data_IF_791519615988
#
_entry.id   IF_791519615988
#
_cell.length_a   1.000
_cell.length_b   1.000
_cell.length_c   1.000
_cell.angle_alpha   90.00
_cell.angle_beta   90.00
_cell.angle_gamma   90.00
#
_symmetry.space_group_name_H-M   'P 1'
#
loop_
_entity.id
_entity.type
_entity.pdbx_description
1 polymer ?
#
# COMPACT_ATOMS: atom_id res chain seq x y z
N UNK A 1 38.96 -20.01 51.01
CA UNK A 1 37.98 -19.44 51.33
C UNK A 1 37.67 -18.97 49.47
N UNK A 2 36.90 -19.72 49.32
CA UNK A 2 36.70 -19.08 48.28
C UNK A 2 35.21 -18.36 48.38
N UNK A 3 35.51 -17.32 48.60
CA UNK A 3 34.72 -16.89 48.60
C UNK A 3 34.78 -16.41 46.97
N UNK A 4 33.10 -17.17 46.76
CA UNK A 4 32.82 -17.09 45.05
C UNK A 4 32.83 -15.68 45.22
N UNK A 5 33.71 -14.74 44.82
CA UNK A 5 33.00 -13.93 44.61
C UNK A 5 33.57 -13.65 42.87
N UNK A 6 32.43 -13.60 42.09
CA UNK A 6 32.24 -13.31 40.64
C UNK A 6 33.78 -12.51 40.48
N UNK A 7 34.73 -12.98 40.00
CA UNK A 7 35.74 -11.89 39.62
C UNK A 7 35.53 -10.91 38.78
N UNK A 8 36.11 -9.95 38.74
CA UNK A 8 36.03 -8.67 38.22
C UNK A 8 36.09 -9.04 36.86
N UNK A 9 36.68 -10.30 36.11
CA UNK A 9 36.27 -11.05 34.80
C UNK A 9 35.76 -11.64 34.51
N UNK A 10 34.70 -11.73 35.60
CA UNK A 10 33.25 -12.63 34.94
C UNK A 10 32.20 -11.57 34.94
N UNK A 11 32.67 -10.83 35.74
CA UNK A 11 31.66 -9.46 35.83
C UNK A 11 31.50 -9.01 33.87
N UNK A 12 32.74 -8.60 33.77
CA UNK A 12 33.41 -7.44 32.76
C UNK A 12 32.56 -8.85 31.40
N UNK A 13 32.25 -9.99 31.24
CA UNK A 13 32.28 -10.98 30.38
C UNK A 13 30.85 -11.18 30.43
N UNK A 14 29.87 -11.08 31.12
CA UNK A 14 28.79 -10.82 31.50
C UNK A 14 27.90 -9.71 31.19
N UNK A 15 28.98 -8.85 31.33
CA UNK A 15 28.17 -7.46 30.89
C UNK A 15 28.50 -7.44 29.14
N UNK A 16 30.07 -7.63 28.87
CA UNK A 16 29.88 -8.03 27.34
C UNK A 16 29.00 -8.74 26.53
N UNK A 17 29.14 -9.82 27.64
CA UNK A 17 27.85 -10.52 26.71
C UNK A 17 26.42 -9.90 26.45
N UNK A 18 25.86 -9.23 28.04
CA UNK A 18 24.46 -8.77 27.75
C UNK A 18 25.03 -7.68 26.62
N UNK A 19 25.32 -6.90 26.42
CA UNK A 19 25.57 -5.66 25.20
C UNK A 19 25.79 -6.16 23.75
N UNK A 20 26.11 -7.52 23.32
CA UNK A 20 26.31 -8.03 22.17
C UNK A 20 25.13 -8.61 22.29
N UNK A 21 24.03 -9.56 22.96
CA UNK A 21 22.80 -10.07 22.91
C UNK A 21 21.89 -8.48 22.14
N UNK A 22 22.12 -7.21 23.23
CA UNK A 22 20.66 -6.38 23.02
C UNK A 22 21.36 -6.02 21.04
N UNK A 23 22.82 -5.71 20.78
CA UNK A 23 22.98 -5.80 19.54
C UNK A 23 22.85 -5.71 18.63
N UNK A 24 22.49 -7.66 18.88
CA UNK A 24 22.02 -8.58 17.71
C UNK A 24 20.98 -7.96 17.69
N UNK A 25 20.04 -8.36 18.74
CA UNK A 25 18.35 -8.12 18.78
C UNK A 25 17.87 -6.72 18.23
N UNK A 26 19.08 -5.46 18.21
CA UNK A 26 18.52 -4.68 17.42
C UNK A 26 19.17 -4.69 15.97
N UNK A 27 19.94 -5.16 15.71
CA UNK A 27 20.36 -5.43 14.01
C UNK A 27 19.35 -6.26 13.56
N UNK A 28 18.95 -7.18 14.24
CA UNK A 28 17.60 -7.92 13.86
C UNK A 28 15.91 -7.59 13.27
N UNK A 29 15.84 -6.07 14.64
CA UNK A 29 14.84 -5.11 14.78
C UNK A 29 14.75 -4.62 13.07
N UNK A 30 16.35 -3.99 13.38
CA UNK A 30 16.49 -3.10 11.89
C UNK A 30 16.23 -3.98 10.43
N UNK A 31 16.91 -4.82 10.65
CA UNK A 31 16.60 -5.79 9.32
C UNK A 31 15.51 -6.03 8.68
N UNK A 32 14.88 -6.65 9.89
CA UNK A 32 13.28 -6.68 9.82
C UNK A 32 12.09 -5.82 8.99
N UNK A 33 12.92 -4.63 9.06
CA UNK A 33 12.13 -3.72 8.23
C UNK A 33 11.26 -2.71 8.85
N UNK A 34 11.67 -2.39 10.10
CA UNK A 34 10.72 -1.57 11.02
C UNK A 34 8.99 -2.16 10.97
N UNK A 35 9.04 -3.95 11.35
CA UNK A 35 7.67 -4.45 11.61
C UNK A 35 7.34 -3.80 12.83
N UNK A 36 8.07 -2.57 13.94
CA UNK A 36 7.91 -2.46 15.09
C UNK A 36 7.03 -1.04 15.02
N UNK A 37 7.19 -0.66 13.79
CA UNK A 37 6.52 0.91 13.73
C UNK A 37 4.72 0.59 12.83
N UNK A 38 4.37 1.55 12.70
CA UNK A 38 2.75 1.34 12.08
C UNK A 38 3.26 1.32 10.82
N UNK A 39 2.02 0.02 10.26
CA UNK A 39 2.86 -0.72 8.88
C UNK A 39 2.24 0.65 7.95
N UNK A 40 2.96 0.58 7.18
CA UNK A 40 2.55 1.83 6.25
C UNK A 40 1.52 0.90 4.82
N UNK A 41 0.07 1.32 4.59
CA UNK A 41 -0.26 0.73 3.80
C UNK A 41 -0.10 0.75 2.27
N UNK A 42 -0.03 -0.26 1.74
CA UNK A 42 0.58 -0.53 0.40
C UNK A 42 -0.49 0.46 -0.42
N UNK A 43 0.18 0.86 -1.77
CA UNK A 43 -0.73 1.39 -2.53
C UNK A 43 -2.11 0.55 -2.84
N UNK A 44 -2.41 -0.31 -2.86
CA UNK A 44 -3.73 -1.18 -3.60
C UNK A 44 -4.55 -1.08 -1.91
N UNK A 45 -3.87 -1.48 -0.78
CA UNK A 45 -4.89 -1.37 0.76
C UNK A 45 -5.12 0.74 1.07
N UNK A 46 -4.20 0.97 0.05
CA UNK A 46 -5.03 2.62 0.39
C UNK A 46 -5.82 2.68 -0.61
N UNK A 47 -5.32 2.68 -1.94
CA UNK A 47 -6.83 2.61 -2.85
C UNK A 47 -7.94 1.88 -2.60
N UNK A 48 -8.64 0.57 -2.15
CA UNK A 48 -9.48 0.48 -1.49
C UNK A 48 -10.13 0.89 -0.49
N UNK A 49 -9.35 1.84 0.49
CA UNK A 49 -9.56 2.39 1.79
C UNK A 49 -10.60 3.64 1.27
N UNK A 50 -9.66 3.78 0.25
CA UNK A 50 -10.58 5.45 -0.30
C UNK A 50 -11.51 5.22 -1.41
N UNK A 51 -11.76 4.20 -1.92
CA UNK A 51 -12.80 3.69 -2.47
C UNK A 51 -13.93 3.77 -1.97
N UNK A 52 -13.86 2.54 -0.92
CA UNK A 52 -15.19 2.52 0.02
C UNK A 52 -15.50 3.63 0.84
N UNK A 53 -14.09 4.46 1.13
CA UNK A 53 -14.82 5.77 1.91
C UNK A 53 -15.60 6.68 0.92
N UNK A 54 -15.60 6.63 -0.48
CA UNK A 54 -16.60 7.54 -1.70
C UNK A 54 -17.57 6.52 -1.76
N UNK A 55 -17.41 5.03 -1.78
CA UNK A 55 -18.73 4.01 -2.37
C UNK A 55 -19.19 3.42 -1.30
N UNK A 56 -18.50 3.09 -0.13
CA UNK A 56 -19.54 2.32 0.60
C UNK A 56 -18.36 1.32 0.95
N UNK A 57 -19.06 0.35 1.82
CA UNK A 57 -18.25 -0.69 2.32
C UNK A 57 -17.95 -1.58 1.89
N UNK A 58 -18.66 -1.66 1.30
CA UNK A 58 -19.27 -2.94 -0.34
C UNK A 58 -18.36 -2.75 -1.53
N UNK A 59 -17.97 -1.70 -1.73
CA UNK A 59 -17.20 -1.58 -3.01
C UNK A 59 -15.70 -2.07 -2.81
N UNK A 60 -15.59 -2.39 -4.30
CA UNK A 60 -14.45 -3.37 -4.42
C UNK A 60 -13.41 -2.80 -5.18
N UNK A 61 -12.07 -3.42 -5.59
CA UNK A 61 -10.92 -2.47 -6.14
C UNK A 61 -11.43 -3.93 -7.72
N UNK A 62 -11.70 -3.75 -8.75
CA UNK A 62 -11.89 -4.78 -10.17
C UNK A 62 -10.40 -4.29 -11.04
N UNK A 63 -9.79 -3.77 -11.05
CA UNK A 63 -8.41 -3.87 -11.82
C UNK A 63 -7.97 -2.53 -11.26
N UNK A 64 -6.10 -2.61 -10.93
CA UNK A 64 -5.52 -1.64 -10.84
C UNK A 64 -4.30 -1.56 -11.35
N UNK A 65 -3.64 -0.65 -11.70
CA UNK A 65 -1.80 -0.50 -12.21
C UNK A 65 -1.68 0.60 -11.69
N UNK A 66 -0.55 0.84 -11.17
CA UNK A 66 0.77 1.60 -11.38
C UNK A 66 0.73 2.67 -11.80
N UNK A 67 0.70 3.74 -11.45
CA UNK A 67 0.85 5.16 -12.06
C UNK A 67 2.12 5.45 -11.66
N UNK A 68 2.36 7.38 -11.73
CA UNK A 68 3.49 7.67 -11.12
C UNK A 68 3.33 8.36 -10.05
N UNK A 69 4.50 8.65 -9.20
CA UNK A 69 4.32 8.91 -7.98
C UNK A 69 3.77 8.76 -7.43
N UNK A 70 3.39 7.28 -7.03
CA UNK A 70 2.54 6.55 -5.67
C UNK A 70 1.18 6.63 -6.36
N UNK A 71 0.62 7.13 -7.52
CA UNK A 71 -0.60 7.00 -7.68
C UNK A 71 -0.66 5.54 -8.20
N UNK A 72 -2.02 5.36 -8.17
CA UNK A 72 -2.75 3.64 -9.04
C UNK A 72 -3.78 4.52 -9.71
N UNK A 73 -4.27 3.67 -10.91
CA UNK A 73 -5.54 4.04 -11.41
C UNK A 73 -6.36 3.18 -11.73
N UNK A 74 -7.76 2.67 -11.81
CA UNK A 74 -8.16 1.58 -12.21
C UNK A 74 -9.91 2.33 -12.04
N UNK A 75 -9.93 0.88 -11.77
CA UNK A 75 -11.53 0.57 -11.63
C UNK A 75 -12.66 -0.13 -10.62
N UNK A 76 -13.30 0.54 -9.98
CA UNK A 76 -14.09 -0.09 -8.54
C UNK A 76 -15.70 -0.39 -8.93
N UNK A 77 -15.92 -1.04 -8.39
CA UNK A 77 -17.61 -1.19 -8.48
C UNK A 77 -18.13 -1.74 -6.78
N UNK A 78 -19.50 -1.66 -7.00
CA UNK A 78 -20.07 -2.24 -5.46
C UNK A 78 -20.07 -3.86 -5.69
N UNK A 79 -19.88 -4.89 -4.61
CA UNK A 79 -20.00 -6.07 -5.08
C UNK A 79 -21.41 -6.66 -5.58
N UNK A 80 -21.24 -7.02 -6.29
CA UNK A 80 -22.83 -8.27 -7.07
C UNK A 80 -23.32 -6.97 -7.92
N UNK A 81 -22.48 -5.89 -8.34
CA UNK A 81 -22.89 -4.84 -9.31
C UNK A 81 -22.21 -5.02 -10.19
N UNK A 82 -22.50 -5.15 -12.14
CA UNK A 82 -21.92 -5.02 -12.92
C UNK A 82 -20.89 -3.61 -13.07
N UNK A 83 -21.88 -2.27 -12.64
CA UNK A 83 -21.27 -1.34 -12.88
C UNK A 83 -19.85 -1.01 -12.19
N UNK A 84 -18.73 -0.27 -13.05
CA UNK A 84 -17.54 -0.19 -12.73
C UNK A 84 -17.39 1.46 -12.82
N UNK A 85 -16.55 1.80 -11.94
CA UNK A 85 -16.22 3.54 -12.00
C UNK A 85 -14.58 3.36 -11.98
N UNK A 86 -14.15 4.13 -12.82
CA UNK A 86 -13.02 4.74 -13.10
C UNK A 86 -12.16 5.54 -11.69
N UNK A 87 -11.00 5.37 -11.52
CA UNK A 87 -10.50 6.08 -10.45
C UNK A 87 -9.03 6.43 -10.59
N UNK A 88 -8.40 7.19 -9.68
CA UNK A 88 -7.06 7.75 -9.62
C UNK A 88 -7.17 7.80 -8.18
N UNK A 89 -5.83 7.26 -7.69
CA UNK A 89 -6.13 7.18 -6.06
C UNK A 89 -4.49 7.68 -5.79
N UNK A 90 -4.46 8.44 -5.25
CA UNK A 90 -3.12 9.35 -5.21
C UNK A 90 -2.91 9.11 -3.36
N UNK A 91 -1.61 9.53 -2.64
CA UNK A 91 -1.75 9.26 -1.23
C UNK A 91 -1.95 10.33 -0.61
N UNK A 92 -2.87 11.21 -1.18
CA UNK A 92 -3.54 11.88 -0.05
C UNK A 92 -5.17 12.19 -0.55
N UNK A 93 -5.47 11.63 -1.65
CA UNK A 93 -6.86 12.20 -2.36
C UNK A 93 -7.08 10.66 -3.56
N UNK A 94 -8.38 11.03 -3.64
CA UNK A 94 -8.71 9.80 -5.08
C UNK A 94 -9.55 10.71 -5.62
N UNK A 95 -9.77 10.78 -6.88
CA UNK A 95 -10.80 11.12 -7.95
C UNK A 95 -11.61 9.89 -8.65
N UNK A 96 -13.20 10.08 -8.96
CA UNK A 96 -13.48 9.05 -9.46
C UNK A 96 -13.81 9.60 -10.49
N UNK A 97 -14.17 8.38 -11.52
CA UNK A 97 -14.84 9.31 -12.89
C UNK A 97 -15.76 9.57 -13.09
N UNK A 98 -16.54 9.27 -12.25
CA UNK A 98 -18.09 9.99 -12.13
C UNK A 98 -18.19 11.42 -11.73
N UNK A 99 -17.12 11.72 -10.77
CA UNK A 99 -17.38 12.90 -9.91
C UNK A 99 -17.50 14.39 -10.62
N UNK A 100 -18.56 14.96 -10.11
CA UNK A 100 -18.91 16.40 -10.81
C UNK A 100 -17.21 16.70 -11.61
N UNK A 101 -16.31 16.82 -10.70
CA UNK A 101 -15.02 16.96 -11.12
C UNK A 101 -14.36 16.77 -12.20
N UNK A 102 -15.06 16.34 -13.56
CA UNK A 102 -14.96 15.23 -14.35
C UNK A 102 -13.41 16.03 -15.60
N UNK A 103 -13.18 16.65 -15.09
CA UNK A 103 -12.01 18.00 -15.94
C UNK A 103 -10.69 17.79 -14.86
N UNK A 104 -11.34 17.60 -13.74
CA UNK A 104 -10.14 16.96 -12.54
C UNK A 104 -9.55 16.04 -12.95
N UNK A 105 -10.35 14.94 -12.91
CA UNK A 105 -9.84 13.39 -13.21
C UNK A 105 -8.97 13.40 -14.58
N UNK A 106 -9.63 13.83 -15.53
CA UNK A 106 -8.77 13.67 -16.83
C UNK A 106 -7.67 14.10 -16.82
N UNK A 107 -7.56 15.37 -15.90
CA UNK A 107 -6.26 15.96 -16.16
C UNK A 107 -4.95 15.14 -14.99
N UNK A 108 -5.61 14.37 -13.62
CA UNK A 108 -4.96 13.43 -13.27
C UNK A 108 -4.24 12.54 -13.69
N UNK A 109 -5.39 11.98 -14.92
CA UNK A 109 -5.42 10.53 -15.34
C UNK A 109 -4.47 11.03 -16.33
N UNK A 110 -4.33 11.97 -17.01
CA UNK A 110 -3.08 11.99 -17.73
C UNK A 110 -1.64 12.39 -17.42
N UNK A 111 -1.71 13.03 -16.00
CA UNK A 111 -0.52 12.95 -15.39
C UNK A 111 -0.11 12.26 -14.79
N UNK A 112 -0.66 11.17 -13.89
CA UNK A 112 -0.25 10.07 -13.06
C UNK A 112 -0.20 8.94 -14.05
N UNK A 113 -1.28 8.60 -14.98
CA UNK A 113 -1.59 7.23 -15.24
C UNK A 113 -1.81 7.21 -16.95
N UNK A 114 -1.28 7.98 -17.36
CA UNK A 114 -1.02 8.43 -19.18
C UNK A 114 -1.43 6.79 -19.96
N UNK A 115 -0.66 5.61 -19.87
CA UNK A 115 -1.46 5.03 -20.15
C UNK A 115 -2.94 3.68 -19.84
N UNK A 116 -3.68 4.48 -19.20
CA UNK A 116 -4.63 3.94 -18.21
C UNK A 116 -5.97 4.41 -19.06
N UNK A 117 -6.72 3.83 -19.95
CA UNK A 117 -7.73 4.33 -20.70
C UNK A 117 -9.19 3.65 -19.64
N UNK A 118 -9.63 4.66 -19.17
CA UNK A 118 -10.79 4.62 -17.98
C UNK A 118 -12.37 3.82 -19.02
N UNK A 119 -12.38 5.11 -20.08
CA UNK A 119 -13.15 4.34 -20.62
C UNK A 119 -13.51 3.43 -21.40
N UNK A 120 -12.03 2.65 -21.67
CA UNK A 120 -12.35 0.99 -22.40
C UNK A 120 -12.33 0.33 -21.53
N UNK A 121 -11.96 0.43 -19.82
CA UNK A 121 -11.95 -0.34 -19.12
C UNK A 121 -12.95 -0.63 -18.45
N UNK A 122 -13.78 0.66 -18.09
CA UNK A 122 -15.09 0.52 -17.66
C UNK A 122 -16.16 0.32 -18.67
N UNK A 123 -16.12 0.00 -20.10
CA UNK A 123 -16.82 -0.28 -21.01
C UNK A 123 -17.00 -2.05 -21.09
N UNK A 124 -15.10 -1.89 -20.92
CA UNK A 124 -15.29 -3.85 -20.97
C UNK A 124 -14.53 -4.64 -19.53
N UNK A 125 -15.47 -4.70 -18.90
CA UNK A 125 -15.22 -5.27 -17.70
C UNK A 125 -14.69 -6.21 -17.84
N UNK A 126 -14.69 -7.30 -18.49
CA UNK A 126 -13.83 -8.14 -18.56
C UNK A 126 -12.51 -8.47 -19.25
N UNK A 127 -12.64 -7.23 -19.41
CA UNK A 127 -11.54 -7.75 -20.42
C UNK A 127 -10.69 -8.59 -21.29
N UNK A 128 -11.59 -9.11 -21.53
CA UNK A 128 -10.87 -10.07 -22.78
C UNK A 128 -10.34 -9.40 -22.73
N UNK A 129 -10.54 -8.32 -22.76
CA UNK A 129 -9.63 -7.98 -23.02
C UNK A 129 -8.93 -8.02 -24.26
N UNK A 130 -8.94 -8.83 -23.98
CA UNK A 130 -8.10 -9.46 -25.09
C UNK A 130 -8.44 -9.02 -26.37
N UNK A 131 -9.44 -9.65 -25.93
CA UNK A 131 -9.62 -9.40 -27.58
C UNK A 131 -8.72 -8.31 -27.80
N UNK A 132 -8.61 -7.60 -28.13
CA UNK A 132 -8.19 -6.97 -28.65
C UNK A 132 -7.64 -7.12 -29.04
N UNK A 133 -6.91 -7.46 -28.72
CA UNK A 133 -5.92 -7.97 -29.44
C UNK A 133 -5.81 -7.06 -30.58
#
# INVERSE_FOLDING_TARGET
MARGGIGTDQKIAVLGAAVLLLGALSLVALNQGARFGPKQATAAERALTQVRAQMGPTAEVRYLEAGKRRAVCGYAGIAGQKQAVAFVSRPNRILMGDDPLGAEFADMKAEFCPGFNAAASAAKPSATTSAQG
#
